data_IF_598176086603
#
_entry.id   IF_598176086603
#
_cell.length_a   1.000
_cell.length_b   1.000
_cell.length_c   1.000
_cell.angle_alpha   90.00
_cell.angle_beta   90.00
_cell.angle_gamma   90.00
#
_symmetry.space_group_name_H-M   'P 1'
#
loop_
_entity.id
_entity.type
_entity.pdbx_description
1 polymer ?
#
# COMPACT_ATOMS: atom_id res chain seq x y z
N UNK A 1 -16.55 -10.04 -14.12
CA UNK A 1 -16.02 -9.18 -14.14
C UNK A 1 -15.15 -8.67 -13.03
N UNK A 2 -14.73 -9.09 -12.14
CA UNK A 2 -14.10 -8.11 -11.07
C UNK A 2 -13.86 -6.78 -11.63
N UNK A 3 -14.32 -5.66 -11.23
CA UNK A 3 -13.57 -4.43 -11.54
C UNK A 3 -12.76 -3.71 -10.11
N UNK A 4 -11.83 -4.03 -10.20
CA UNK A 4 -10.98 -4.07 -8.83
C UNK A 4 -10.99 -2.47 -9.32
N UNK A 5 -11.58 -1.81 -8.14
CA UNK A 5 -11.35 -0.39 -8.28
C UNK A 5 -10.02 0.02 -7.29
N UNK A 6 -9.15 0.08 -8.72
CA UNK A 6 -7.42 0.44 -7.82
C UNK A 6 -7.22 2.23 -7.17
N UNK A 7 -6.56 1.88 -6.12
CA UNK A 7 -6.81 3.74 -5.77
C UNK A 7 -5.75 4.24 -7.10
N UNK A 8 -6.65 5.85 -7.23
CA UNK A 8 -6.16 6.55 -8.34
C UNK A 8 -4.86 7.72 -7.53
N UNK A 9 -5.85 7.66 -6.86
CA UNK A 9 -4.74 9.17 -5.94
C UNK A 9 -4.05 8.40 -4.45
N UNK A 10 -2.97 9.29 -4.04
CA UNK A 10 -2.72 8.91 -2.81
C UNK A 10 -4.00 8.91 -1.32
N UNK A 11 -4.04 7.36 -0.42
CA UNK A 11 -4.70 7.25 0.38
C UNK A 11 -3.91 7.49 1.44
N UNK A 12 -4.66 7.39 2.95
CA UNK A 12 -4.00 7.04 4.03
C UNK A 12 -4.29 5.44 4.80
N UNK A 13 -3.76 4.56 5.30
CA UNK A 13 -3.80 3.19 5.87
C UNK A 13 -4.18 3.26 7.16
N UNK A 14 -4.77 3.00 8.38
CA UNK A 14 -3.93 3.25 9.32
C UNK A 14 -3.91 1.48 9.76
N UNK A 15 -2.38 1.01 10.16
CA UNK A 15 -1.33 -0.10 10.17
C UNK A 15 -1.95 -0.52 11.63
N UNK A 16 -2.03 -1.51 11.95
CA UNK A 16 -1.50 -2.23 13.93
C UNK A 16 -0.28 -2.59 13.40
N UNK A 17 0.73 -1.91 13.99
CA UNK A 17 2.23 -2.76 13.94
C UNK A 17 2.23 -3.83 14.98
N UNK A 18 2.80 -4.55 14.94
CA UNK A 18 2.86 -6.21 16.14
C UNK A 18 3.61 -5.50 17.38
N UNK A 19 4.87 -4.76 17.28
CA UNK A 19 5.87 -4.56 18.18
C UNK A 19 6.07 -2.77 18.42
N UNK A 20 5.05 -2.37 18.06
CA UNK A 20 5.14 -0.15 18.09
C UNK A 20 4.13 -0.08 18.42
N UNK A 21 3.91 1.78 18.28
CA UNK A 21 2.29 2.14 18.36
C UNK A 21 1.88 2.05 17.15
N UNK A 22 0.64 1.57 17.14
CA UNK A 22 -0.69 1.82 15.95
C UNK A 22 0.15 3.50 14.92
N UNK A 23 0.39 3.03 13.24
CA UNK A 23 0.70 3.75 12.33
C UNK A 23 -0.37 4.00 10.97
N UNK A 24 0.14 5.28 10.76
CA UNK A 24 -0.51 5.72 9.64
C UNK A 24 0.22 5.66 8.46
N UNK A 25 0.29 4.82 7.34
CA UNK A 25 0.88 4.96 6.40
C UNK A 25 0.02 5.51 5.04
N UNK A 26 1.28 6.43 4.85
CA UNK A 26 0.86 6.98 3.21
C UNK A 26 0.77 5.69 2.03
N UNK A 27 0.06 5.89 1.62
CA UNK A 27 0.12 4.51 -0.12
C UNK A 27 -0.19 5.57 -0.95
N UNK A 28 0.67 5.41 -1.85
CA UNK A 28 0.76 6.55 -2.68
C UNK A 28 1.24 5.87 -4.39
N UNK A 29 0.40 5.99 -5.14
CA UNK A 29 0.32 5.44 -6.41
C UNK A 29 0.71 5.57 -7.45
N UNK A 30 2.40 4.80 -7.75
CA UNK A 30 3.31 4.79 -8.51
C UNK A 30 3.13 4.37 -10.30
N UNK A 31 2.58 4.86 -10.43
CA UNK A 31 2.63 5.16 -12.63
C UNK A 31 3.51 4.67 -12.92
N UNK A 32 4.96 4.97 -12.67
CA UNK A 32 5.94 5.02 -13.57
C UNK A 32 7.31 3.78 -13.25
N UNK A 33 6.47 3.05 -12.64
CA UNK A 33 6.92 1.50 -12.25
C UNK A 33 6.50 0.58 -13.34
N UNK A 34 7.66 0.47 -14.16
CA UNK A 34 7.25 -0.40 -15.36
C UNK A 34 6.86 -1.92 -15.16
N UNK A 35 7.59 -2.30 -14.24
CA UNK A 35 7.36 -4.11 -13.90
C UNK A 35 6.10 -4.54 -12.77
N UNK A 36 4.98 -3.77 -13.07
CA UNK A 36 3.72 -4.54 -12.10
C UNK A 36 2.88 -3.74 -13.06
N UNK A 37 2.02 -4.04 -12.97
CA UNK A 37 0.33 -3.77 -13.82
C UNK A 37 0.03 -2.71 -12.45
N UNK A 38 -0.05 -2.92 -11.53
CA UNK A 38 0.04 -1.27 -10.32
C UNK A 38 0.89 -1.84 -9.29
N UNK A 39 1.32 -0.11 -8.93
CA UNK A 39 2.37 0.02 -8.39
C UNK A 39 1.93 0.96 -6.99
N UNK A 40 2.07 0.51 -5.75
CA UNK A 40 1.98 1.48 -4.83
C UNK A 40 3.48 1.81 -3.45
N UNK A 41 3.08 2.31 -3.27
CA UNK A 41 4.89 3.44 -2.53
C UNK A 41 3.95 3.39 -1.22
N UNK A 42 4.72 3.02 0.01
CA UNK A 42 4.33 3.14 0.94
C UNK A 42 4.96 3.88 1.93
N UNK A 43 4.96 5.11 2.38
CA UNK A 43 5.72 5.72 3.63
C UNK A 43 5.35 6.13 4.67
N UNK A 44 5.72 6.42 5.86
CA UNK A 44 5.27 6.86 7.12
C UNK A 44 4.20 8.20 6.89
N UNK A 45 3.41 8.97 7.53
CA UNK A 45 2.41 9.78 6.90
C UNK A 45 2.37 11.17 7.67
N UNK A 46 3.12 11.12 8.17
CA UNK A 46 3.55 12.83 9.36
C UNK A 46 4.69 13.58 9.58
N UNK A 47 5.65 12.12 9.24
CA UNK A 47 7.39 13.00 9.59
C UNK A 47 7.70 13.20 8.23
N UNK A 48 8.69 14.78 8.54
CA UNK A 48 9.09 16.04 7.58
C UNK A 48 10.04 15.25 6.68
N UNK A 49 10.72 13.97 6.79
CA UNK A 49 11.24 13.02 5.98
C UNK A 49 10.78 11.74 6.17
N UNK A 50 9.84 11.43 5.73
CA UNK A 50 9.37 10.04 5.85
C UNK A 50 10.04 8.87 5.53
N UNK A 51 9.74 7.67 6.07
CA UNK A 51 10.50 6.19 6.20
C UNK A 51 10.16 5.84 4.72
N UNK A 52 10.68 5.47 3.85
CA UNK A 52 10.59 4.31 2.47
C UNK A 52 10.30 3.24 3.29
N UNK A 53 8.69 2.98 3.11
CA UNK A 53 8.45 1.11 3.68
C UNK A 53 8.67 0.12 2.30
N UNK A 54 8.82 0.51 1.46
CA UNK A 54 8.81 -0.14 -0.24
C UNK A 54 7.71 0.36 -0.76
N UNK A 55 7.00 -0.69 -1.38
CA UNK A 55 5.79 -1.01 -2.19
C UNK A 55 5.28 -2.51 -2.12
N UNK A 56 3.67 -2.25 -2.47
CA UNK A 56 2.84 -3.18 -3.07
C UNK A 56 2.84 -3.49 -4.35
N UNK A 57 3.03 -4.40 -5.19
CA UNK A 57 3.15 -4.68 -6.67
C UNK A 57 1.75 -5.68 -6.74
N UNK A 58 0.79 -5.13 -7.44
CA UNK A 58 -0.29 -5.90 -8.52
C UNK A 58 0.23 -6.74 -9.54
N UNK A 59 -0.26 -8.07 -9.53
CA UNK A 59 -0.12 -8.01 -11.12
C UNK A 59 -1.38 -8.14 -12.18
N UNK A 60 -1.71 -8.50 -12.92
CA UNK A 60 -3.19 -8.15 -14.08
C UNK A 60 -3.89 -9.43 -13.23
N UNK A 61 -3.60 -10.21 -12.89
CA UNK A 61 -4.90 -11.62 -11.55
C UNK A 61 -5.41 -10.33 -10.36
N UNK A 62 -4.29 -9.65 -10.01
CA UNK A 62 -5.04 -9.07 -8.64
C UNK A 62 -3.94 -9.80 -7.66
N UNK A 63 -3.16 -10.57 -8.02
CA UNK A 63 -2.11 -11.14 -6.57
C UNK A 63 -1.05 -10.03 -6.81
N UNK A 64 -0.41 -9.51 -5.40
CA UNK A 64 0.51 -8.83 -4.84
C UNK A 64 1.43 -9.45 -4.06
N UNK A 65 2.27 -9.06 -4.08
CA UNK A 65 3.59 -9.00 -3.60
C UNK A 65 4.28 -7.76 -3.04
N UNK A 66 5.04 -7.79 -1.95
CA UNK A 66 5.46 -6.87 -1.04
C UNK A 66 7.25 -6.69 -1.27
N UNK A 67 7.46 -5.69 -2.11
CA UNK A 67 8.94 -5.10 -2.34
C UNK A 67 9.25 -4.62 -1.18
N UNK A 68 10.11 -4.93 -0.72
CA UNK A 68 10.65 -4.20 1.11
C UNK A 68 10.89 -5.27 2.35
N UNK A 69 11.35 -4.49 3.26
CA UNK A 69 12.02 -5.76 4.32
C UNK A 69 11.65 -5.01 5.33
N UNK A 70 11.01 -3.63 5.88
CA UNK A 70 10.45 -3.40 6.96
C UNK A 70 8.78 -3.46 7.30
N UNK A 71 8.05 -4.20 7.13
CA UNK A 71 6.92 -4.49 6.97
C UNK A 71 6.76 -5.92 7.31
N UNK A 72 6.32 -6.50 8.54
CA UNK A 72 6.19 -7.94 8.85
C UNK A 72 4.87 -8.45 7.70
N UNK A 73 4.55 -9.56 7.79
CA UNK A 73 3.55 -10.37 6.84
C UNK A 73 1.91 -9.80 7.32
N UNK A 74 1.85 -9.70 8.48
CA UNK A 74 0.36 -9.11 8.73
C UNK A 74 -0.16 -7.61 8.68
N UNK A 75 1.16 -6.51 8.58
CA UNK A 75 0.98 -5.35 7.90
C UNK A 75 0.65 -5.23 6.73
N UNK A 76 1.35 -6.19 6.19
CA UNK A 76 1.67 -6.03 4.73
C UNK A 76 0.61 -6.50 4.10
N UNK A 77 -0.20 -7.46 4.83
CA UNK A 77 -1.67 -8.27 4.25
C UNK A 77 -2.93 -7.13 4.28
N UNK A 78 -2.54 -6.23 6.02
CA UNK A 78 -3.29 -5.31 6.12
C UNK A 78 -3.24 -3.60 5.12
N UNK A 79 -2.42 -4.05 4.60
CA UNK A 79 -2.18 -2.66 3.72
C UNK A 79 -2.46 -3.38 2.17
N UNK A 80 -2.24 -4.55 1.93
CA UNK A 80 -3.04 -5.01 0.56
C UNK A 80 -4.22 -5.06 0.53
N UNK A 81 -5.10 -5.59 1.68
CA UNK A 81 -6.48 -5.55 1.41
C UNK A 81 -7.22 -4.60 1.90
N UNK A 82 -6.09 -3.26 2.40
CA UNK A 82 -7.05 -1.77 2.28
C UNK A 82 -6.66 -1.46 0.88
N UNK A 83 -5.83 -1.85 0.26
CA UNK A 83 -5.75 -1.10 -1.60
C UNK A 83 -6.55 -1.74 -2.07
N UNK A 84 -7.11 -3.42 -1.99
CA UNK A 84 -7.91 -4.12 -2.77
C UNK A 84 -9.35 -3.43 -2.42
N UNK A 85 -9.92 -2.66 -1.21
CA UNK A 85 -10.73 -2.50 -0.54
C UNK A 85 -11.41 -1.43 -0.81
N UNK A 86 -10.59 -0.33 -0.79
CA UNK A 86 -10.42 0.77 -0.93
C UNK A 86 -11.47 1.37 -1.98
N UNK A 87 -12.66 1.74 -1.78
CA UNK A 87 -13.31 2.46 -2.50
C UNK A 87 -13.19 4.07 -2.21
N UNK A 88 -12.87 4.69 -2.78
CA UNK A 88 -12.78 5.87 -2.78
C UNK A 88 -14.15 6.99 -2.75
N UNK A 89 -14.66 7.19 -1.64
CA UNK A 89 -15.88 7.79 -1.55
C UNK A 89 -15.96 9.12 -1.79
N UNK A 90 -16.40 9.93 -2.97
CA UNK A 90 -16.60 11.01 -3.32
C UNK A 90 -17.38 11.66 -2.58
#
# INVERSE_FOLDING_TARGET
MNTHSYLTREAKAFVKRRNGPDEVIRVVPDLLYKKAVQCYRLYTAFEENPDDLGCILFDGQGFWIYDGNLLSVAEQEQLADFIINYVERL
#
